data_IF_419158524790
#
_entry.id   IF_419158524790
#
_cell.length_a   1.000
_cell.length_b   1.000
_cell.length_c   1.000
_cell.angle_alpha   90.00
_cell.angle_beta   90.00
_cell.angle_gamma   90.00
#
_symmetry.space_group_name_H-M   'P 1'
#
loop_
_entity.id
_entity.type
_entity.pdbx_description
1 polymer ?
#
# COMPACT_ATOMS: atom_id res chain seq x y z
N UNK A 1 9.07 -6.13 8.13
CA UNK A 1 9.64 -6.60 7.95
C UNK A 1 9.44 -8.40 7.37
N UNK A 2 10.60 -9.00 6.14
CA UNK A 2 9.89 -10.07 5.96
C UNK A 2 10.92 -10.66 6.63
N UNK A 3 10.91 -12.35 7.35
CA UNK A 3 12.03 -12.89 7.27
C UNK A 3 12.18 -14.20 6.66
N UNK A 4 12.94 -14.35 6.34
CA UNK A 4 13.44 -15.57 4.97
C UNK A 4 14.33 -16.33 5.82
N UNK A 5 13.93 -17.73 5.88
CA UNK A 5 14.70 -18.66 6.15
C UNK A 5 14.97 -19.88 4.77
N UNK A 6 16.34 -20.20 4.87
CA UNK A 6 17.46 -21.31 3.94
C UNK A 6 18.11 -21.70 4.76
N UNK A 7 18.78 -22.98 4.31
CA UNK A 7 18.96 -24.03 5.01
C UNK A 7 19.38 -24.03 6.48
N UNK A 8 17.79 -23.88 7.83
CA UNK A 8 17.91 -23.52 8.74
C UNK A 8 18.91 -22.26 9.21
N UNK A 9 19.04 -21.26 8.41
CA UNK A 9 19.41 -19.45 8.51
C UNK A 9 18.34 -19.02 8.37
N UNK A 10 18.16 -18.07 9.55
CA UNK A 10 17.35 -16.42 8.96
C UNK A 10 17.65 -15.26 8.64
N UNK A 11 17.65 -15.02 7.17
CA UNK A 11 17.67 -13.48 7.23
C UNK A 11 16.22 -12.81 6.86
N UNK A 12 16.11 -10.96 7.31
CA UNK A 12 15.41 -9.95 7.67
C UNK A 12 15.75 -9.20 6.36
N UNK A 13 14.48 -8.83 5.69
CA UNK A 13 14.52 -7.83 4.35
C UNK A 13 13.10 -7.07 4.93
N UNK A 14 13.46 -5.89 4.70
CA UNK A 14 12.68 -4.83 4.32
C UNK A 14 11.35 -5.41 3.23
N UNK A 15 9.84 -4.70 3.78
CA UNK A 15 9.04 -5.20 2.48
C UNK A 15 9.14 -4.29 1.36
N UNK A 16 9.52 -3.24 1.27
CA UNK A 16 9.65 -2.53 0.21
C UNK A 16 10.91 -2.83 -0.80
N UNK A 17 11.63 -3.62 -0.31
CA UNK A 17 12.99 -4.55 -1.02
C UNK A 17 12.58 -6.31 -1.07
N UNK A 18 11.34 -6.52 -0.56
CA UNK A 18 10.87 -7.80 -0.67
C UNK A 18 10.22 -8.10 -2.39
N UNK A 19 9.84 -7.24 -2.77
CA UNK A 19 8.55 -7.32 -4.37
C UNK A 19 9.34 -6.31 -5.17
N UNK A 20 9.83 -7.22 -6.20
CA UNK A 20 10.48 -6.62 -7.29
C UNK A 20 9.89 -6.31 -8.35
N UNK A 21 10.41 -5.60 -9.51
CA UNK A 21 9.55 -5.46 -10.47
C UNK A 21 10.31 -6.10 -12.15
N UNK A 22 9.82 -5.87 -13.10
CA UNK A 22 10.11 -6.59 -14.42
C UNK A 22 11.72 -5.89 -14.86
N UNK A 23 11.98 -4.89 -14.52
CA UNK A 23 13.22 -4.16 -14.44
C UNK A 23 14.28 -4.95 -14.00
N UNK A 24 13.53 -5.25 -12.57
CA UNK A 24 15.23 -6.30 -11.82
C UNK A 24 15.18 -7.93 -12.48
N UNK A 25 14.13 -8.28 -12.80
CA UNK A 25 13.69 -9.56 -13.06
C UNK A 25 12.72 -9.87 -13.72
N UNK A 26 12.24 -10.71 -15.16
CA UNK A 26 10.84 -10.24 -15.07
C UNK A 26 10.36 -12.32 -15.00
N UNK A 27 11.03 -12.92 -14.30
CA UNK A 27 10.60 -14.27 -14.18
C UNK A 27 10.41 -14.68 -12.81
N UNK A 28 10.36 -13.79 -11.96
CA UNK A 28 9.81 -13.54 -10.78
C UNK A 28 9.59 -12.89 -10.01
N UNK A 29 8.46 -12.23 -9.49
CA UNK A 29 8.12 -10.87 -8.54
C UNK A 29 9.11 -10.98 -7.18
N UNK A 30 9.31 -11.66 -6.65
CA UNK A 30 9.48 -10.99 -4.90
C UNK A 30 11.28 -11.81 -5.24
N UNK A 31 12.48 -11.19 -4.11
CA UNK A 31 13.83 -11.41 -4.20
C UNK A 31 13.84 -12.72 -3.20
N UNK A 32 12.78 -13.70 -3.04
CA UNK A 32 13.31 -14.93 -2.78
C UNK A 32 14.03 -15.55 -4.22
N UNK A 33 14.65 -16.49 -3.37
CA UNK A 33 15.62 -17.59 -4.41
C UNK A 33 14.97 -19.10 -4.30
N UNK A 34 15.66 -19.74 -5.04
CA UNK A 34 15.63 -20.82 -5.01
C UNK A 34 15.47 -21.23 -3.44
N UNK A 35 15.13 -22.82 -2.37
CA UNK A 35 15.38 -23.30 -1.32
C UNK A 35 15.29 -21.38 -0.34
N UNK A 36 14.46 -20.55 -0.96
CA UNK A 36 14.09 -19.25 0.38
C UNK A 36 12.21 -19.82 0.66
N UNK A 37 12.23 -19.49 2.17
CA UNK A 37 11.12 -19.65 2.17
C UNK A 37 10.50 -18.24 3.51
N UNK A 38 9.54 -17.92 2.90
CA UNK A 38 8.78 -16.49 3.63
C UNK A 38 8.28 -17.26 5.38
N UNK A 39 9.09 -16.90 6.18
CA UNK A 39 8.42 -17.74 7.24
C UNK A 39 7.66 -16.41 8.32
N UNK A 40 8.06 -15.71 7.96
CA UNK A 40 7.35 -14.67 9.29
C UNK A 40 7.44 -13.07 8.57
N UNK A 41 6.13 -12.06 8.56
CA UNK A 41 6.09 -10.94 8.61
C UNK A 41 6.04 -10.26 9.79
N UNK A 42 7.14 -9.25 9.87
CA UNK A 42 7.00 -8.74 11.49
C UNK A 42 6.47 -7.23 11.08
N UNK A 43 5.34 -7.09 11.81
CA UNK A 43 4.80 -5.17 11.83
C UNK A 43 5.79 -4.59 13.18
N UNK A 44 6.26 -3.50 12.46
CA UNK A 44 6.79 -2.42 13.70
C UNK A 44 5.83 -2.10 14.64
N UNK A 45 6.45 -2.79 16.29
CA UNK A 45 5.73 -2.12 17.09
C UNK A 45 4.82 -1.11 17.35
N UNK A 46 5.92 0.43 16.62
CA UNK A 46 4.88 1.66 16.54
C UNK A 46 3.84 2.31 16.55
N UNK A 47 3.31 0.40 15.36
CA UNK A 47 2.25 0.65 14.60
C UNK A 47 0.67 -0.08 15.94
N UNK A 48 1.35 -0.51 16.77
CA UNK A 48 0.54 -1.44 17.48
C UNK A 48 -0.87 -0.10 18.36
N UNK A 49 -1.69 -0.48 18.25
CA UNK A 49 -2.95 0.66 18.58
C UNK A 49 -3.31 1.52 17.33
N UNK A 50 -2.59 1.56 15.93
CA UNK A 50 -3.23 2.18 15.52
C UNK A 50 -4.01 2.12 14.61
N UNK A 51 -5.08 3.27 14.54
CA UNK A 51 -5.76 2.61 12.92
C UNK A 51 -5.24 2.19 11.34
N UNK A 52 -6.52 1.47 11.28
CA UNK A 52 -5.59 0.96 9.99
C UNK A 52 -7.54 0.75 8.75
N UNK A 53 -7.14 0.73 7.61
CA UNK A 53 -8.07 1.04 7.11
C UNK A 53 -7.42 -0.09 5.65
N UNK A 54 -8.52 -0.60 5.23
CA UNK A 54 -7.93 -1.75 3.99
C UNK A 54 -9.18 -2.15 2.93
N UNK A 55 -9.49 -1.61 2.06
CA UNK A 55 -10.52 -1.97 0.97
C UNK A 55 -9.41 -2.71 -0.36
N UNK A 56 -10.77 -3.59 -0.88
CA UNK A 56 -10.16 -4.43 -2.09
C UNK A 56 -11.21 -4.17 -3.17
N UNK A 57 -11.09 -3.41 -3.99
CA UNK A 57 -12.15 -3.36 -4.86
C UNK A 57 -11.73 -4.60 -5.97
N UNK A 58 -12.69 -5.81 -6.10
CA UNK A 58 -12.57 -6.87 -7.06
C UNK A 58 -13.91 -6.90 -8.44
N UNK A 59 -14.00 -7.65 -9.13
CA UNK A 59 -15.22 -7.96 -10.27
C UNK A 59 -15.84 -9.00 -9.71
N UNK A 60 -15.39 -10.09 -8.50
CA UNK A 60 -16.02 -10.83 -7.85
C UNK A 60 -15.37 -10.81 -6.15
N UNK A 61 -16.49 -11.10 -5.50
CA UNK A 61 -16.16 -11.67 -4.36
C UNK A 61 -15.40 -12.25 -3.34
N UNK A 62 -15.35 -13.50 -4.26
CA UNK A 62 -13.91 -14.67 -3.88
C UNK A 62 -13.17 -15.11 -5.33
N UNK A 63 -12.28 -15.62 -5.07
CA UNK A 63 -11.33 -16.14 -6.14
C UNK A 63 -10.90 -14.83 -7.32
N UNK A 64 -10.63 -13.85 -6.86
CA UNK A 64 -10.44 -12.49 -7.68
C UNK A 64 -9.48 -11.75 -7.36
N UNK A 65 -8.36 -11.33 -8.53
CA UNK A 65 -7.68 -10.47 -8.36
C UNK A 65 -8.30 -9.07 -8.06
N UNK A 66 -7.75 -8.18 -7.39
CA UNK A 66 -8.02 -7.19 -7.40
C UNK A 66 -7.88 -6.46 -8.31
N UNK A 67 -8.81 -5.45 -8.97
CA UNK A 67 -8.67 -4.01 -9.81
C UNK A 67 -7.81 -3.22 -9.40
N UNK A 68 -8.03 -2.48 -8.02
CA UNK A 68 -7.14 -1.93 -6.90
C UNK A 68 -7.58 -2.16 -5.59
N UNK A 69 -6.31 -2.01 -4.66
CA UNK A 69 -6.37 -1.86 -3.15
C UNK A 69 -5.45 -0.92 -2.92
N UNK A 70 -6.61 -0.81 -1.57
CA UNK A 70 -5.38 0.06 -0.77
C UNK A 70 -5.32 -0.30 0.46
N UNK A 71 -4.03 -0.25 1.10
CA UNK A 71 -4.04 -0.64 2.61
C UNK A 71 -3.35 0.58 3.64
N UNK A 72 -4.32 1.24 4.80
CA UNK A 72 -3.59 2.13 5.56
C UNK A 72 -3.20 2.14 7.32
N UNK A 73 -2.31 2.38 7.40
CA UNK A 73 -1.92 2.75 9.13
C UNK A 73 -1.75 3.97 9.40
N UNK A 74 -2.81 4.38 10.32
CA UNK A 74 -2.44 5.62 10.72
C UNK A 74 -2.58 6.17 12.51
N UNK A 75 -1.57 6.98 12.95
CA UNK A 75 -1.83 7.21 14.20
C UNK A 75 -2.54 8.84 14.38
N UNK A 76 -3.28 8.77 15.09
CA UNK A 76 -3.83 10.41 15.37
C UNK A 76 -3.28 10.67 16.69
N UNK A 77 -3.23 12.82 17.02
CA UNK A 77 -2.43 12.96 18.27
C UNK A 77 -3.08 14.47 17.90
N UNK A 78 -4.28 14.52 18.90
CA UNK A 78 -4.98 16.20 18.86
C UNK A 78 -5.97 16.58 18.00
N UNK A 79 -6.58 15.84 16.91
CA UNK A 79 -7.42 15.50 16.41
C UNK A 79 -6.46 15.67 14.85
N UNK A 80 -4.97 15.82 14.74
CA UNK A 80 -4.44 15.47 13.54
C UNK A 80 -3.58 14.17 13.43
N UNK A 81 -3.18 13.91 12.20
CA UNK A 81 -2.67 12.91 11.88
C UNK A 81 -1.10 12.87 12.27
N UNK A 82 -1.09 11.76 13.05
CA UNK A 82 0.81 12.27 13.50
C UNK A 82 1.77 11.30 12.68
N UNK A 83 0.92 10.15 12.28
CA UNK A 83 1.93 9.67 10.98
C UNK A 83 1.75 8.08 10.46
N UNK A 84 1.18 7.86 9.43
CA UNK A 84 0.79 6.85 8.77
C UNK A 84 1.24 6.43 7.69
N UNK A 85 1.16 5.40 7.22
CA UNK A 85 1.77 4.51 6.25
C UNK A 85 0.20 3.85 4.96
N UNK A 86 0.40 4.21 4.12
CA UNK A 86 -0.10 3.83 2.72
C UNK A 86 0.46 3.17 1.52
N UNK A 87 -0.36 1.98 1.15
CA UNK A 87 -0.27 1.47 0.30
C UNK A 87 -0.82 1.08 -0.83
N UNK A 88 -0.72 0.96 -2.29
CA UNK A 88 -2.03 0.39 -3.06
C UNK A 88 -1.30 -0.72 -3.64
N UNK A 89 -1.89 -1.73 -4.13
CA UNK A 89 -1.89 -2.72 -5.14
C UNK A 89 -2.92 -2.80 -6.62
N UNK A 90 -2.33 -3.44 -7.20
CA UNK A 90 -3.40 -3.44 -8.76
C UNK A 90 -2.94 -2.91 -9.74
N UNK A 91 -1.85 -1.59 -9.37
CA UNK A 91 -1.89 -0.57 -10.35
C UNK A 91 -0.28 -0.79 -10.91
N UNK A 92 0.50 -1.23 -9.94
CA UNK A 92 1.65 -1.67 -10.80
C UNK A 92 2.01 -3.03 -10.21
N UNK A 93 3.83 -3.52 -11.08
CA UNK A 93 4.02 -4.84 -10.67
C UNK A 93 4.26 -4.76 -9.40
N UNK A 94 4.48 -3.99 -8.10
CA UNK A 94 4.72 -4.35 -7.16
C UNK A 94 3.66 -3.69 -6.04
N UNK A 95 3.50 -3.73 -4.74
CA UNK A 95 2.96 -2.81 -4.41
C UNK A 95 3.96 -1.44 -3.87
N UNK A 96 2.48 -0.30 -4.39
CA UNK A 96 3.67 1.02 -4.61
C UNK A 96 2.86 1.31 -2.81
N UNK A 97 4.06 2.11 -2.81
CA UNK A 97 4.30 3.12 -1.26
C UNK A 97 3.45 4.37 -2.19
N UNK A 98 2.38 4.88 -0.97
CA UNK A 98 2.11 6.50 -1.84
C UNK A 98 2.70 7.80 -0.85
N UNK A 99 3.73 7.63 -0.64
CA UNK A 99 4.51 9.05 -0.15
C UNK A 99 3.69 10.32 -0.11
N UNK A 100 3.34 10.80 -1.73
CA UNK A 100 2.94 11.73 -1.92
C UNK A 100 1.44 12.04 -0.90
N UNK A 101 0.71 11.13 -1.04
CA UNK A 101 -0.53 11.45 0.07
C UNK A 101 -0.05 11.43 1.50
N UNK A 102 0.35 10.34 1.99
CA UNK A 102 1.78 10.54 3.03
C UNK A 102 1.65 11.78 3.70
N UNK A 103 2.87 12.48 3.09
CA UNK A 103 3.52 13.64 3.26
C UNK A 103 2.07 15.01 3.28
N UNK A 104 1.34 14.99 1.84
CA UNK A 104 0.32 15.78 2.49
C UNK A 104 -0.93 15.54 3.48
N UNK A 105 -0.91 14.64 3.99
CA UNK A 105 -1.80 14.26 4.90
C UNK A 105 -1.08 14.34 6.25
N UNK A 106 -0.26 14.37 6.86
CA UNK A 106 0.95 14.45 8.02
C UNK A 106 0.88 15.44 8.51
N UNK A 107 0.24 16.01 9.65
CA UNK A 107 0.02 16.77 10.41
C UNK A 107 -1.12 17.55 10.49
N UNK A 108 -1.68 16.97 9.13
CA UNK A 108 -3.47 17.61 8.96
C UNK A 108 -4.63 16.48 9.92
N UNK A 109 -5.59 17.69 9.92
CA UNK A 109 -6.74 16.80 10.27
C UNK A 109 -7.38 16.07 9.10
N UNK A 110 -8.02 14.98 9.51
CA UNK A 110 -9.04 14.07 8.37
C UNK A 110 -10.28 14.65 8.23
N UNK A 111 -10.78 14.93 6.86
CA UNK A 111 -11.76 15.81 6.72
C UNK A 111 -12.17 16.04 4.94
N UNK A 112 -12.76 16.55 4.57
CA UNK A 112 -13.33 16.60 3.00
C UNK A 112 -12.48 17.15 2.27
N UNK A 113 -11.95 18.11 2.78
CA UNK A 113 -10.65 19.08 2.04
C UNK A 113 -9.36 17.88 1.72
N UNK A 114 -9.22 16.65 2.65
CA UNK A 114 -8.26 16.23 3.25
C UNK A 114 -8.41 14.91 2.29
N UNK A 115 -9.62 14.83 2.12
CA UNK A 115 -10.16 13.89 1.09
C UNK A 115 -9.88 13.58 -0.01
N UNK A 116 -10.73 15.23 -0.84
CA UNK A 116 -10.37 15.47 -1.92
C UNK A 116 -9.25 16.25 -2.35
N UNK A 117 -7.80 16.36 -1.57
CA UNK A 117 -6.75 16.67 -1.85
C UNK A 117 -6.22 15.14 -2.13
N UNK A 118 -6.14 14.28 -1.41
CA UNK A 118 -5.86 12.95 -1.02
C UNK A 118 -6.30 12.15 -2.78
N UNK A 119 -7.65 12.29 -2.70
CA UNK A 119 -7.92 11.64 -4.83
C UNK A 119 -7.00 12.02 -5.11
N UNK A 120 -7.00 13.61 -5.59
CA UNK A 120 -5.95 13.88 -6.43
C UNK A 120 -4.78 13.70 -6.53
N UNK A 121 -3.91 13.63 -5.38
CA UNK A 121 -2.48 13.62 -5.33
C UNK A 121 -2.30 11.87 -5.52
N UNK A 122 -3.41 11.20 -5.02
CA UNK A 122 -2.78 10.10 -5.03
C UNK A 122 -2.28 9.24 -6.71
N UNK A 123 -3.45 9.97 -7.75
CA UNK A 123 -3.47 9.60 -8.83
C UNK A 123 -2.77 10.29 -9.84
N UNK A 124 -1.72 11.42 -9.17
CA UNK A 124 -0.89 12.51 -9.89
C UNK A 124 0.43 10.95 -10.38
N UNK A 125 0.60 11.53 -11.78
CA UNK A 125 2.29 10.64 -12.61
C UNK A 125 1.59 9.44 -12.77
N UNK A 126 -0.09 8.97 -12.59
CA UNK A 126 -0.14 7.63 -12.90
C UNK A 126 -0.39 7.88 -14.45
N UNK A 127 0.04 6.73 -15.30
CA UNK A 127 -0.04 6.57 -16.84
C UNK A 127 -1.62 5.25 -16.84
N UNK A 128 -2.44 5.49 -17.49
CA UNK A 128 -3.33 4.29 -18.26
C UNK A 128 -2.20 3.54 -19.33
N UNK A 129 -2.67 2.33 -19.40
CA UNK A 129 -2.42 1.12 -20.39
C UNK A 129 -3.38 1.30 -20.99
N UNK A 130 -3.94 0.33 -22.04
CA UNK A 130 -4.67 0.39 -23.35
C UNK A 130 -6.29 0.61 -22.98
N UNK A 131 -6.79 -0.22 -21.49
CA UNK A 131 -8.09 -0.80 -21.13
C UNK A 131 -8.25 -0.44 -19.67
N UNK A 132 -7.01 -0.13 -19.02
CA UNK A 132 -7.14 0.76 -17.61
C UNK A 132 -7.42 1.74 -16.86
N UNK A 133 -7.73 2.37 -18.26
CA UNK A 133 -8.15 3.83 -17.39
C UNK A 133 -8.83 4.22 -15.83
N UNK A 134 -10.03 3.27 -16.11
CA UNK A 134 -11.01 3.41 -14.39
C UNK A 134 -9.80 3.09 -13.41
N UNK A 135 -8.25 2.66 -13.01
CA UNK A 135 -7.76 2.71 -12.30
C UNK A 135 -7.27 3.85 -11.75
N UNK A 136 -7.03 4.65 -12.33
CA UNK A 136 -6.75 5.93 -12.50
C UNK A 136 -7.78 6.75 -11.01
N UNK A 137 -8.85 6.96 -11.21
CA UNK A 137 -9.81 7.54 -10.53
C UNK A 137 -10.45 6.89 -9.61
N UNK A 138 -10.21 5.39 -9.87
CA UNK A 138 -10.41 4.31 -8.82
C UNK A 138 -9.43 4.56 -7.74
N UNK A 139 -8.07 4.44 -8.12
CA UNK A 139 -6.92 4.47 -6.80
C UNK A 139 -7.23 5.74 -6.04
N UNK A 140 -7.65 6.81 -6.51
CA UNK A 140 -7.80 7.96 -6.37
C UNK A 140 -9.16 8.05 -5.25
N UNK A 141 -10.08 7.51 -5.49
CA UNK A 141 -11.25 7.54 -4.69
C UNK A 141 -11.00 6.32 -3.71
N UNK A 142 -9.84 5.53 -3.62
CA UNK A 142 -9.52 4.79 -2.33
C UNK A 142 -9.00 5.21 -1.03
N UNK A 143 -7.94 5.99 -2.29
CA UNK A 143 -7.44 7.07 -1.26
C UNK A 143 -8.17 7.71 -0.10
N UNK A 144 -9.35 8.61 -0.81
CA UNK A 144 -10.36 9.33 -0.25
C UNK A 144 -10.70 9.10 1.00
N UNK A 145 -11.04 7.36 0.57
CA UNK A 145 -12.07 6.55 1.56
C UNK A 145 -11.60 6.36 2.97
N UNK A 146 -10.12 5.78 2.68
CA UNK A 146 -9.26 5.61 3.44
C UNK A 146 -8.59 6.83 4.56
N UNK A 147 -8.70 7.81 3.71
CA UNK A 147 -8.68 8.83 4.88
C UNK A 147 -10.03 9.41 5.31
N UNK A 148 -10.97 9.35 5.02
CA UNK A 148 -12.38 9.44 5.53
C UNK A 148 -12.56 7.99 7.14
N UNK A 149 -12.24 7.32 6.55
CA UNK A 149 -12.42 6.31 7.96
C UNK A 149 -11.28 6.79 8.91
N UNK A 150 -9.99 8.09 9.36
CA UNK A 150 -9.75 8.95 9.99
C UNK A 150 -10.64 9.58 10.80
N UNK A 151 -11.63 10.05 10.14
CA UNK A 151 -12.66 11.81 10.88
C UNK A 151 -13.66 10.84 11.69
#
# INVERSE_FOLDING_TARGET
EMVISRDGKTRKMPAEKFFIGPATDITRMTALKKNDILVEIRLPKKWAGAKYYFEKVADRQTWDFSLVNIAMVAKTSGGKIADLRMACGGVQCTPRRMTNVEDLLKGESAGAEMEKLSKRVAAQGAKALNYNHFKIPLMGSLAARAVRSLS
#
